data_IF_916475739639
#
_entry.id   IF_916475739639
#
_cell.length_a   1.000
_cell.length_b   1.000
_cell.length_c   1.000
_cell.angle_alpha   90.00
_cell.angle_beta   90.00
_cell.angle_gamma   90.00
#
_symmetry.space_group_name_H-M   'P 1'
#
loop_
_entity.id
_entity.type
_entity.pdbx_description
1 polymer ?
#
# COMPACT_ATOMS: atom_id res chain seq x y z
N UNK A 1 19.81 -28.04 22.37
CA UNK A 1 18.83 -28.19 22.09
C UNK A 1 18.15 -27.82 20.88
N UNK A 2 18.49 -28.89 19.72
CA UNK A 2 18.63 -28.11 18.09
C UNK A 2 17.38 -28.94 17.85
N UNK A 3 16.04 -28.10 17.57
CA UNK A 3 14.77 -28.87 16.96
C UNK A 3 15.27 -28.50 14.98
N UNK A 4 14.99 -29.89 14.54
CA UNK A 4 15.62 -30.46 13.59
C UNK A 4 14.01 -29.57 13.01
N UNK A 5 14.26 -28.93 11.50
CA UNK A 5 13.42 -28.62 10.51
C UNK A 5 13.17 -29.95 9.68
N UNK A 6 11.58 -30.32 9.36
CA UNK A 6 10.80 -31.13 8.93
C UNK A 6 10.73 -30.87 7.69
N UNK A 7 11.30 -31.09 6.47
CA UNK A 7 11.38 -30.94 4.98
C UNK A 7 10.22 -31.47 4.81
N UNK A 8 9.45 -30.44 4.12
CA UNK A 8 8.19 -31.75 3.23
C UNK A 8 8.31 -31.52 1.90
N UNK A 9 8.33 -32.65 1.26
CA UNK A 9 8.64 -32.90 0.03
C UNK A 9 7.84 -32.21 -1.17
N UNK A 10 7.64 -31.13 -1.99
CA UNK A 10 6.67 -30.67 -3.46
C UNK A 10 6.98 -31.74 -4.32
N UNK A 11 6.20 -32.91 -4.46
CA UNK A 11 5.86 -33.37 -6.20
C UNK A 11 5.27 -32.37 -6.77
N UNK A 12 5.99 -32.11 -8.14
CA UNK A 12 5.95 -31.72 -9.33
C UNK A 12 5.52 -32.91 -10.02
N UNK A 13 4.31 -32.90 -10.79
CA UNK A 13 3.87 -34.06 -11.31
C UNK A 13 4.06 -33.93 -12.59
N UNK A 14 5.38 -34.54 -14.13
CA UNK A 14 5.21 -34.20 -14.60
C UNK A 14 4.29 -34.76 -15.68
N UNK A 15 4.05 -33.85 -16.50
CA UNK A 15 3.80 -34.06 -17.76
C UNK A 15 4.28 -35.32 -18.72
N UNK A 16 3.35 -36.67 -19.25
CA UNK A 16 3.18 -37.44 -20.17
C UNK A 16 2.27 -37.71 -21.17
N UNK A 17 2.42 -37.87 -22.32
CA UNK A 17 1.85 -38.19 -23.64
C UNK A 17 1.21 -39.43 -23.50
N UNK A 18 0.17 -39.60 -24.60
CA UNK A 18 -0.11 -40.67 -25.25
C UNK A 18 -0.91 -41.59 -24.41
N UNK A 19 -2.92 -42.20 -24.92
CA UNK A 19 -3.25 -42.98 -25.67
C UNK A 19 -4.70 -42.30 -26.48
N UNK A 20 -4.23 -42.82 -27.67
CA UNK A 20 -6.18 -42.98 -28.36
C UNK A 20 -6.91 -43.83 -27.33
N UNK A 21 -8.44 -43.30 -27.63
CA UNK A 21 -9.65 -44.01 -26.87
C UNK A 21 -10.72 -43.52 -27.62
N UNK A 22 -11.11 -44.00 -28.85
CA UNK A 22 -12.55 -43.91 -29.59
C UNK A 22 -13.81 -43.83 -28.63
N UNK A 23 -14.79 -42.86 -28.82
CA UNK A 23 -16.10 -42.61 -28.34
C UNK A 23 -16.92 -41.86 -28.88
N UNK A 24 -17.72 -41.58 -29.61
CA UNK A 24 -18.83 -40.55 -30.19
C UNK A 24 -19.93 -39.70 -28.69
N UNK A 25 -19.75 -38.99 -28.70
CA UNK A 25 -20.88 -37.99 -28.10
C UNK A 25 -21.07 -36.89 -28.25
N UNK A 26 -21.82 -36.12 -29.17
CA UNK A 26 -22.22 -35.32 -29.85
C UNK A 26 -22.00 -33.64 -29.54
N UNK A 27 -22.05 -32.85 -30.58
CA UNK A 27 -21.13 -31.44 -30.23
C UNK A 27 -22.66 -30.77 -30.12
N UNK A 28 -22.40 -30.36 -28.65
CA UNK A 28 -23.58 -28.92 -28.13
C UNK A 28 -22.78 -28.11 -27.52
N UNK A 29 -23.10 -26.72 -29.05
CA UNK A 29 -22.35 -25.39 -28.44
C UNK A 29 -23.25 -24.38 -27.50
N UNK A 30 -22.07 -24.12 -26.43
CA UNK A 30 -22.33 -23.14 -25.93
C UNK A 30 -21.23 -22.21 -25.53
N UNK A 31 -21.50 -20.95 -26.48
CA UNK A 31 -20.49 -19.48 -25.93
C UNK A 31 -20.75 -19.40 -24.43
N UNK A 32 -19.58 -19.40 -24.13
CA UNK A 32 -19.31 -18.97 -23.15
C UNK A 32 -18.03 -17.97 -22.97
N UNK A 33 -17.92 -16.83 -23.59
CA UNK A 33 -16.99 -15.46 -23.36
C UNK A 33 -17.11 -15.26 -21.50
N UNK A 34 -15.91 -14.72 -21.54
CA UNK A 34 -15.45 -14.09 -20.22
C UNK A 34 -15.29 -14.70 -18.95
N UNK A 35 -14.35 -14.91 -18.90
CA UNK A 35 -13.79 -14.67 -17.68
C UNK A 35 -12.10 -14.64 -17.29
N UNK A 36 -12.55 -13.24 -17.60
CA UNK A 36 -11.19 -12.93 -17.15
C UNK A 36 -10.39 -12.99 -15.95
N UNK A 37 -9.65 -13.53 -16.12
CA UNK A 37 -8.72 -14.00 -14.78
C UNK A 37 -7.77 -13.00 -14.53
N UNK A 38 -7.68 -12.11 -12.95
CA UNK A 38 -7.06 -11.09 -12.58
C UNK A 38 -5.88 -11.72 -12.06
N UNK A 39 -5.07 -12.29 -13.29
CA UNK A 39 -3.93 -12.74 -12.93
C UNK A 39 -2.71 -11.66 -13.46
N UNK A 40 -3.14 -10.95 -14.29
CA UNK A 40 -1.87 -9.99 -15.19
C UNK A 40 -2.01 -8.36 -15.42
N UNK A 41 -2.51 -8.07 -13.63
CA UNK A 41 -1.58 -6.72 -13.22
C UNK A 41 -0.55 -6.47 -13.59
N UNK A 42 -0.27 -6.29 -14.51
CA UNK A 42 1.38 -5.81 -15.23
C UNK A 42 1.59 -4.58 -14.59
N UNK A 43 2.83 -4.77 -13.55
CA UNK A 43 3.46 -3.31 -12.84
C UNK A 43 4.44 -2.73 -14.08
N UNK A 44 3.73 -1.82 -15.00
CA UNK A 44 4.08 -0.65 -15.76
C UNK A 44 5.21 -0.30 -15.11
N UNK A 45 6.18 0.06 -15.51
CA UNK A 45 7.81 0.60 -14.76
C UNK A 45 7.14 1.78 -14.12
N UNK A 46 7.00 1.80 -13.16
CA UNK A 46 6.96 3.20 -12.01
C UNK A 46 7.84 3.69 -11.77
N UNK A 47 8.39 5.21 -11.91
CA UNK A 47 9.37 6.03 -12.28
C UNK A 47 9.82 6.14 -10.95
N UNK A 48 9.44 5.83 -9.86
CA UNK A 48 10.09 5.31 -8.46
C UNK A 48 9.41 4.60 -7.84
N UNK A 49 10.53 3.29 -6.81
CA UNK A 49 10.27 2.44 -6.23
C UNK A 49 9.20 2.70 -5.02
N UNK A 50 7.82 2.51 -5.66
CA UNK A 50 7.08 2.72 -4.50
C UNK A 50 6.98 1.42 -3.72
N UNK A 51 7.07 1.39 -2.07
CA UNK A 51 6.84 0.43 -1.21
C UNK A 51 5.43 1.28 -0.44
N UNK A 52 3.97 -0.06 -0.38
CA UNK A 52 2.84 0.22 0.17
C UNK A 52 3.08 -0.64 1.38
N UNK A 53 2.84 0.05 2.52
CA UNK A 53 2.24 -0.55 4.22
C UNK A 53 1.04 -0.40 4.81
N UNK A 54 -0.18 -1.06 4.67
CA UNK A 54 -0.93 -1.28 5.23
C UNK A 54 -1.12 -1.97 6.46
N UNK A 55 -2.17 -2.10 7.59
CA UNK A 55 -2.36 -3.08 8.80
C UNK A 55 -3.01 -1.88 9.36
N UNK A 56 -3.55 -2.83 10.25
CA UNK A 56 -4.71 -2.17 11.46
C UNK A 56 -4.14 -0.67 12.27
N UNK A 57 -4.74 -0.45 13.06
CA UNK A 57 -4.57 0.33 14.17
C UNK A 57 -3.69 -0.09 15.24
N UNK A 58 -2.62 0.59 15.98
CA UNK A 58 -1.11 0.10 16.05
C UNK A 58 -1.06 -1.07 16.37
N UNK A 59 -0.67 -1.73 14.72
CA UNK A 59 -0.36 -2.29 14.02
C UNK A 59 1.07 -2.64 14.37
N UNK A 60 2.42 -1.78 14.18
CA UNK A 60 3.32 -1.54 13.83
C UNK A 60 3.83 -1.03 12.60
N UNK A 61 3.15 -0.50 11.66
CA UNK A 61 3.45 -0.26 10.50
C UNK A 61 4.03 1.16 10.45
N UNK A 62 4.15 2.06 11.10
CA UNK A 62 4.77 3.54 11.13
C UNK A 62 5.97 3.13 11.49
N UNK A 63 6.49 2.44 12.72
CA UNK A 63 7.75 1.92 13.49
C UNK A 63 8.09 0.70 12.24
N UNK A 64 7.71 0.15 11.59
CA UNK A 64 8.47 -0.61 9.96
C UNK A 64 8.62 0.25 8.72
N UNK A 65 7.71 1.03 9.02
CA UNK A 65 8.11 2.44 7.83
C UNK A 65 8.94 2.95 8.23
N UNK A 66 9.57 3.58 9.54
CA UNK A 66 10.56 4.57 9.64
C UNK A 66 11.78 3.80 9.84
N UNK A 67 12.03 2.70 10.34
CA UNK A 67 12.95 1.71 9.84
C UNK A 67 13.69 1.53 8.60
N UNK A 68 12.25 0.86 7.75
CA UNK A 68 12.66 1.07 6.60
C UNK A 68 13.30 2.74 5.87
N UNK A 69 13.04 3.50 6.02
CA UNK A 69 13.43 4.85 5.81
C UNK A 69 15.03 5.01 6.40
N UNK A 70 15.06 4.87 7.83
CA UNK A 70 16.47 4.79 8.51
C UNK A 70 17.00 3.98 7.46
N UNK A 71 16.75 2.55 7.39
CA UNK A 71 17.54 1.06 6.60
C UNK A 71 18.42 1.89 5.49
N UNK A 72 17.58 2.62 4.63
CA UNK A 72 18.12 3.01 3.44
C UNK A 72 19.35 3.50 2.99
N UNK A 73 19.71 4.64 4.39
CA UNK A 73 20.59 5.53 4.57
C UNK A 73 20.65 6.53 3.70
N UNK A 74 19.69 6.98 2.80
CA UNK A 74 19.15 8.04 2.01
C UNK A 74 19.03 9.26 3.27
N UNK A 75 19.24 10.95 2.48
CA UNK A 75 18.26 11.37 2.76
C UNK A 75 16.69 11.22 2.84
N UNK A 76 16.30 11.82 3.99
CA UNK A 76 14.62 11.17 4.29
C UNK A 76 13.74 12.39 4.45
N UNK A 77 13.00 12.45 3.21
CA UNK A 77 11.48 13.47 3.31
C UNK A 77 10.39 12.78 4.52
N UNK A 78 9.49 13.81 4.95
CA UNK A 78 8.55 13.16 5.78
C UNK A 78 7.13 14.56 5.43
N UNK A 79 6.54 13.30 4.62
CA UNK A 79 5.06 13.96 4.05
C UNK A 79 4.31 13.65 4.66
N UNK A 80 3.58 15.14 6.09
CA UNK A 80 2.68 15.21 6.83
C UNK A 80 0.80 15.40 6.60
N UNK A 81 0.56 14.30 6.12
CA UNK A 81 -0.43 14.86 5.42
C UNK A 81 -1.43 14.79 6.99
N UNK A 82 -1.23 15.02 8.09
CA UNK A 82 -2.56 14.98 9.40
C UNK A 82 -2.66 16.47 9.21
N UNK A 83 -3.35 16.94 9.53
CA UNK A 83 -3.93 18.04 10.51
C UNK A 83 -3.77 17.89 11.64
N UNK A 84 -3.12 18.45 12.57
CA UNK A 84 -2.82 18.51 14.13
C UNK A 84 -4.24 19.71 14.53
N UNK A 85 -5.35 18.08 14.62
CA UNK A 85 -7.12 18.73 15.21
C UNK A 85 -7.35 18.19 16.81
N UNK A 86 -6.19 17.56 17.15
CA UNK A 86 -5.87 16.83 18.52
C UNK A 86 -5.21 16.53 19.00
N UNK A 87 -5.16 16.60 20.55
CA UNK A 87 -4.36 16.24 21.49
C UNK A 87 -3.08 15.01 21.26
N UNK A 88 -4.26 14.09 21.09
CA UNK A 88 -3.43 12.45 20.95
C UNK A 88 -2.65 12.64 19.81
N UNK A 89 -3.25 13.08 18.58
CA UNK A 89 -2.39 13.49 17.20
C UNK A 89 -1.14 14.36 17.42
N UNK A 90 -1.21 15.41 18.67
CA UNK A 90 0.02 16.24 19.27
C UNK A 90 1.11 15.19 19.82
N UNK A 91 0.39 14.35 20.65
CA UNK A 91 1.23 13.74 21.11
C UNK A 91 2.28 12.71 20.42
N UNK A 92 1.11 12.24 19.38
CA UNK A 92 2.14 10.87 18.10
C UNK A 92 2.70 11.89 17.57
N UNK A 93 2.46 13.34 17.04
CA UNK A 93 3.74 14.43 16.26
C UNK A 93 4.70 14.27 17.12
N UNK A 94 4.93 14.55 18.66
CA UNK A 94 5.93 14.87 19.35
C UNK A 94 6.81 13.76 19.61
N UNK A 95 6.15 12.77 19.85
CA UNK A 95 6.88 11.24 19.94
C UNK A 95 7.88 10.90 18.48
N UNK A 96 7.00 10.74 17.48
CA UNK A 96 7.87 10.99 16.32
C UNK A 96 8.57 11.86 15.53
N UNK A 97 8.71 13.04 16.16
CA UNK A 97 9.44 14.09 15.82
C UNK A 97 10.26 13.62 16.92
N UNK A 98 10.70 13.09 18.05
CA UNK A 98 11.99 13.07 18.84
C UNK A 98 12.41 11.48 18.71
N UNK A 99 11.63 10.60 18.04
CA UNK A 99 11.74 9.60 17.37
C UNK A 99 13.21 9.91 15.97
N UNK A 100 12.46 10.37 15.72
CA UNK A 100 13.21 10.80 13.82
C UNK A 100 14.35 11.38 13.71
N UNK A 101 14.40 12.22 14.87
CA UNK A 101 16.39 13.10 14.64
C UNK A 101 15.82 14.14 13.64
N UNK A 102 16.90 15.15 13.76
CA UNK A 102 16.94 16.33 12.66
C UNK A 102 17.50 15.70 11.53
N UNK A 103 17.30 14.16 11.23
CA UNK A 103 17.40 14.48 9.82
C UNK A 103 16.41 13.85 8.51
N UNK A 104 15.44 14.90 8.93
CA UNK A 104 14.08 14.61 8.46
C UNK A 104 13.89 16.07 7.60
N UNK A 105 13.30 15.98 6.51
CA UNK A 105 12.76 16.91 5.54
C UNK A 105 11.53 17.09 5.52
N UNK A 106 10.45 18.19 6.26
CA UNK A 106 9.42 17.49 6.44
C UNK A 106 8.73 18.61 5.65
N UNK A 107 7.28 17.64 5.13
CA UNK A 107 6.73 18.99 4.00
C UNK A 107 4.66 18.59 4.75
N UNK A 108 4.63 19.98 5.45
CA UNK A 108 3.39 19.38 5.85
C UNK A 108 2.23 20.54 4.73
N UNK A 109 2.07 18.87 4.17
CA UNK A 109 0.60 19.76 3.26
C UNK A 109 -0.64 18.44 3.50
N UNK A 110 -1.74 18.66 3.67
CA UNK A 110 -2.90 18.30 3.73
C UNK A 110 -3.61 17.45 2.76
N UNK A 111 -2.93 18.02 1.47
CA UNK A 111 -3.91 18.25 0.17
C UNK A 111 -3.64 17.29 -1.23
N UNK A 112 -2.30 18.67 -1.43
CA UNK A 112 -1.44 18.46 -2.90
C UNK A 112 -0.37 17.77 -2.57
N UNK A 113 -0.40 16.79 -3.46
CA UNK A 113 0.55 15.53 -3.64
C UNK A 113 1.53 16.23 -4.33
N UNK A 114 1.36 16.76 -5.40
CA UNK A 114 2.31 17.77 -6.30
C UNK A 114 3.02 18.69 -5.47
N UNK A 115 2.36 19.26 -4.86
CA UNK A 115 3.26 19.97 -3.73
C UNK A 115 4.12 19.52 -2.60
N UNK A 116 3.88 18.34 -2.32
CA UNK A 116 4.93 17.97 -1.63
C UNK A 116 5.77 16.64 -1.85
N UNK A 117 5.12 16.65 -3.23
CA UNK A 117 6.01 15.26 -3.70
C UNK A 117 7.01 15.94 -5.22
N UNK A 118 7.28 17.19 -5.63
CA UNK A 118 7.40 17.81 -6.38
C UNK A 118 8.81 18.34 -6.23
N UNK A 119 9.47 18.63 -4.95
CA UNK A 119 11.14 18.82 -5.21
C UNK A 119 11.65 18.18 -4.51
N UNK A 120 11.01 16.58 -4.63
CA UNK A 120 11.65 15.56 -3.88
C UNK A 120 12.67 15.11 -5.47
N UNK A 121 14.09 14.65 -5.01
CA UNK A 121 14.82 13.98 -6.58
C UNK A 121 15.28 13.04 -5.61
N UNK A 122 16.05 12.14 -7.05
CA UNK A 122 16.14 11.19 -7.25
C UNK A 122 17.74 10.73 -5.81
N UNK A 123 17.65 9.78 -5.07
CA UNK A 123 18.66 9.47 -3.92
C UNK A 123 17.96 9.52 -2.39
N UNK A 124 16.86 10.56 -3.00
CA UNK A 124 15.75 10.66 -1.38
C UNK A 124 14.96 9.80 -0.92
N UNK A 125 14.16 9.59 -0.19
CA UNK A 125 13.14 8.79 0.46
C UNK A 125 12.31 9.38 0.97
N UNK A 126 11.11 9.25 0.59
CA UNK A 126 10.22 10.04 1.11
C UNK A 126 9.07 9.20 2.07
N UNK A 127 8.16 9.26 3.38
CA UNK A 127 7.48 8.77 4.14
C UNK A 127 6.16 9.03 4.32
N UNK A 128 5.04 9.29 3.63
CA UNK A 128 3.73 9.55 3.47
C UNK A 128 3.13 8.67 4.70
N UNK A 129 2.83 9.24 6.29
CA UNK A 129 2.18 9.25 6.90
C UNK A 129 1.04 10.06 7.24
N UNK A 130 -0.25 9.45 7.19
CA UNK A 130 -0.67 8.61 5.97
C UNK A 130 -1.58 8.76 5.20
N UNK A 131 -1.64 7.88 4.06
CA UNK A 131 -2.92 8.09 3.10
C UNK A 131 -4.38 8.24 3.61
N UNK A 132 -4.18 7.75 4.73
CA UNK A 132 -5.38 7.84 5.26
C UNK A 132 -6.35 9.29 5.91
N UNK A 133 -5.32 9.32 6.35
CA UNK A 133 -5.04 10.63 6.85
C UNK A 133 -5.69 11.80 6.14
N UNK A 134 -5.03 11.91 4.99
CA UNK A 134 -4.98 12.05 3.55
C UNK A 134 -6.40 11.85 2.86
N UNK A 135 -6.87 10.80 2.96
CA UNK A 135 -8.11 10.90 2.71
C UNK A 135 -9.29 10.88 3.69
N UNK A 136 -9.23 11.17 4.88
CA UNK A 136 -10.06 11.71 5.87
C UNK A 136 -10.33 13.62 5.21
N UNK A 137 -9.04 14.42 5.07
CA UNK A 137 -9.04 15.85 4.77
C UNK A 137 -9.95 15.78 3.62
N UNK A 138 -9.63 15.22 2.96
CA UNK A 138 -10.44 15.26 1.27
C UNK A 138 -11.95 15.34 1.67
N UNK A 139 -12.46 14.26 2.36
CA UNK A 139 -14.01 13.25 2.57
C UNK A 139 -14.25 14.45 3.26
N UNK A 140 -13.60 14.93 4.15
CA UNK A 140 -14.35 16.11 5.35
C UNK A 140 -14.33 17.27 4.50
N UNK A 141 -13.55 17.94 3.57
CA UNK A 141 -13.36 19.01 2.78
C UNK A 141 -14.61 19.08 2.07
N UNK A 142 -15.47 17.62 1.95
CA UNK A 142 -16.70 17.25 0.42
C UNK A 142 -15.75 17.35 -0.79
N UNK A 143 -14.62 17.01 -1.09
CA UNK A 143 -13.97 17.27 -2.57
C UNK A 143 -14.39 15.40 -3.41
N UNK A 144 -13.90 15.76 -4.37
CA UNK A 144 -13.89 14.52 -5.18
C UNK A 144 -13.25 13.96 -5.25
N UNK A 145 -13.34 12.45 -4.16
CA UNK A 145 -12.07 11.70 -4.10
C UNK A 145 -11.64 10.74 -4.99
N UNK A 146 -12.59 10.73 -6.04
CA UNK A 146 -11.53 10.32 -7.19
C UNK A 146 -10.94 10.51 -8.36
N UNK A 147 -11.27 12.22 -8.33
CA UNK A 147 -10.21 12.99 -9.10
C UNK A 147 -9.10 13.02 -8.51
N UNK A 148 -8.95 13.44 -6.81
CA UNK A 148 -8.16 13.49 -6.30
C UNK A 148 -7.15 12.29 -5.82
N UNK A 149 -7.93 11.24 -6.28
CA UNK A 149 -6.97 10.03 -5.94
C UNK A 149 -6.19 9.62 -7.04
N UNK A 150 -7.09 10.25 -8.51
CA UNK A 150 -5.83 10.25 -9.46
C UNK A 150 -4.81 10.87 -9.55
N UNK A 151 -4.81 12.47 -8.97
CA UNK A 151 -3.97 13.38 -8.79
C UNK A 151 -2.70 13.35 -8.11
N UNK A 152 -3.38 12.46 -6.82
CA UNK A 152 -2.01 11.84 -5.87
C UNK A 152 -1.36 10.45 -6.82
N UNK A 153 -1.95 9.76 -7.21
CA UNK A 153 -1.34 8.41 -7.96
C UNK A 153 -0.07 9.23 -9.59
N UNK A 154 -0.97 10.34 -10.19
CA UNK A 154 0.06 11.11 -11.00
C UNK A 154 1.42 11.76 -10.40
N UNK A 155 1.53 12.00 -9.29
CA UNK A 155 2.34 12.63 -8.09
C UNK A 155 2.90 11.22 -7.84
N UNK A 156 2.71 10.27 -7.61
CA UNK A 156 3.54 9.64 -6.81
C UNK A 156 3.96 8.92 -8.49
N UNK A 157 4.05 8.65 -9.71
CA UNK A 157 3.85 8.18 -10.16
C UNK A 157 5.29 8.99 -11.20
N UNK A 158 4.98 10.65 -11.03
CA UNK A 158 6.26 11.49 -11.65
C UNK A 158 7.37 11.77 -10.53
N UNK A 159 7.22 11.73 -9.05
CA UNK A 159 7.82 11.54 -8.27
C UNK A 159 9.70 10.69 -8.74
N UNK A 160 10.52 11.31 -8.60
CA UNK A 160 11.83 10.57 -8.63
C UNK A 160 12.86 10.23 -7.43
N UNK A 161 12.02 10.49 -6.25
CA UNK A 161 12.28 9.33 -5.12
C UNK A 161 11.91 8.43 -4.52
N UNK A 162 12.37 7.84 -3.85
CA UNK A 162 11.59 6.44 -3.46
C UNK A 162 10.55 6.75 -2.66
N UNK A 163 9.62 6.08 -2.82
CA UNK A 163 8.71 6.93 -1.71
C UNK A 163 8.09 5.09 -1.10
N UNK A 164 7.77 5.24 0.28
CA UNK A 164 7.05 4.90 1.34
C UNK A 164 6.11 5.29 2.09
N UNK A 165 4.80 4.58 1.75
CA UNK A 165 2.82 5.41 1.72
C UNK A 165 3.05 4.25 2.63
N UNK A 166 2.11 4.61 4.37
CA UNK A 166 1.92 4.04 5.26
C UNK A 166 0.19 4.20 4.99
N UNK A 167 -0.77 3.19 5.37
CA UNK A 167 -2.07 3.33 5.34
C UNK A 167 -2.82 2.72 6.04
N UNK A 168 -4.10 2.83 6.58
CA UNK A 168 -4.96 1.92 7.22
C UNK A 168 -5.46 0.94 6.64
N UNK A 169 -5.37 -0.23 6.87
CA UNK A 169 -6.65 -1.63 7.23
C UNK A 169 -8.16 -0.86 7.81
N UNK A 170 -8.89 -1.08 7.33
CA UNK A 170 -10.10 -0.50 8.09
C UNK A 170 -11.70 -1.52 7.21
N UNK A 171 -11.63 -2.17 6.38
CA UNK A 171 -12.36 -3.03 5.71
C UNK A 171 -12.25 -4.58 6.69
N UNK A 172 -11.64 -5.21 7.36
CA UNK A 172 -11.91 -6.37 8.04
C UNK A 172 -12.55 -6.26 9.40
N UNK A 173 -13.72 -5.28 10.04
CA UNK A 173 -14.42 -5.11 10.62
C UNK A 173 -15.89 -5.41 9.94
N UNK A 174 -16.54 -5.02 11.06
CA UNK A 174 -18.50 -4.68 11.02
C UNK A 174 -18.88 -3.32 10.04
N UNK A 175 -19.55 -3.67 9.41
CA UNK A 175 -20.11 -2.33 8.77
C UNK A 175 -20.53 -1.23 9.38
N UNK A 176 -20.57 0.19 9.79
CA UNK A 176 -20.41 1.15 10.48
C UNK A 176 -21.98 1.47 10.68
N UNK A 177 -22.86 1.96 11.31
CA UNK A 177 -24.25 2.39 11.24
C UNK A 177 -24.34 3.53 10.77
N UNK A 178 -23.01 4.24 10.94
CA UNK A 178 -22.82 5.82 10.55
C UNK A 178 -22.36 5.65 8.97
N UNK A 179 -23.16 6.40 8.21
CA UNK A 179 -23.40 6.84 6.63
C UNK A 179 -21.87 7.21 6.12
N UNK A 180 -21.21 8.37 6.97
CA UNK A 180 -19.79 8.73 6.37
C UNK A 180 -18.78 7.74 6.73
N UNK A 181 -18.96 7.25 8.43
CA UNK A 181 -18.13 5.68 8.37
C UNK A 181 -18.20 5.15 7.41
N UNK A 182 -19.40 4.27 6.95
CA UNK A 182 -19.42 3.53 5.84
C UNK A 182 -18.57 3.95 4.57
N UNK A 183 -19.08 5.30 3.91
CA UNK A 183 -18.62 6.14 2.86
C UNK A 183 -16.88 6.04 2.98
N UNK A 184 -16.19 6.71 4.28
CA UNK A 184 -15.01 6.47 4.79
C UNK A 184 -14.20 5.06 4.56
N UNK A 185 -14.96 4.13 4.84
CA UNK A 185 -14.27 2.53 4.75
C UNK A 185 -14.61 1.71 3.73
N UNK A 186 -15.38 2.02 2.79
CA UNK A 186 -15.23 2.02 1.24
C UNK A 186 -14.45 2.97 0.69
N UNK A 187 -13.70 4.44 0.59
CA UNK A 187 -13.31 5.02 -0.08
C UNK A 187 -11.98 4.70 0.41
N UNK A 188 -11.45 4.45 1.79
CA UNK A 188 -10.36 3.61 1.75
C UNK A 188 -9.75 2.60 1.49
N UNK A 189 -10.75 1.53 1.35
CA UNK A 189 -10.57 0.20 0.32
C UNK A 189 -10.20 0.80 -1.02
N UNK A 190 -10.92 1.44 -1.98
CA UNK A 190 -10.94 1.62 -2.58
C UNK A 190 -8.99 2.31 -3.04
N UNK A 191 -8.86 2.90 -2.20
CA UNK A 191 -7.45 4.10 -2.29
C UNK A 191 -6.62 3.71 -2.04
N UNK A 192 -6.50 2.08 -0.82
CA UNK A 192 -5.62 1.27 -1.07
C UNK A 192 -5.36 0.10 -2.55
N UNK A 193 -6.38 -0.36 -2.91
CA UNK A 193 -6.38 -1.12 -4.03
C UNK A 193 -5.32 -0.09 -5.04
N UNK A 194 -5.75 1.30 -5.27
CA UNK A 194 -4.92 2.05 -5.99
C UNK A 194 -3.53 2.62 -5.68
N UNK A 195 -3.09 2.30 -4.60
CA UNK A 195 -2.35 2.27 -4.40
C UNK A 195 -0.85 0.87 -4.65
N UNK A 196 -1.61 0.29 -4.01
CA UNK A 196 -1.19 -0.97 -4.17
C UNK A 196 -0.90 -1.76 -5.51
N UNK A 197 -1.75 -0.99 -6.45
CA UNK A 197 -1.21 -1.01 -8.14
C UNK A 197 -0.17 -0.98 -8.69
N UNK A 198 0.37 0.39 -7.94
CA UNK A 198 1.03 1.16 -8.21
C UNK A 198 2.45 1.02 -7.56
N UNK A 199 2.11 -0.11 -6.24
CA UNK A 199 3.46 -0.55 -5.35
C UNK A 199 4.45 -1.21 -5.80
N UNK A 200 5.61 -1.30 -5.92
CA UNK A 200 5.92 -2.33 -6.47
C UNK A 200 6.41 -3.38 -5.35
N UNK A 201 6.15 -2.77 -3.88
CA UNK A 201 6.20 -4.24 -2.68
C UNK A 201 5.47 -3.64 -1.94
N UNK A 202 4.54 -3.48 -1.36
CA UNK A 202 2.81 -4.05 -0.66
C UNK A 202 2.82 -5.07 0.48
N UNK A 203 3.46 -4.77 1.81
CA UNK A 203 3.55 -5.07 3.00
C UNK A 203 2.49 -4.90 3.64
N UNK A 204 1.77 -5.89 4.45
CA UNK A 204 0.79 -6.02 5.61
C UNK A 204 1.45 -5.64 6.94
N UNK A 205 1.46 -5.16 7.97
CA UNK A 205 1.79 -5.04 8.75
C UNK A 205 0.66 -5.84 10.19
N UNK A 206 1.18 -7.12 11.17
CA UNK A 206 0.33 -7.18 12.28
C UNK A 206 1.05 -7.40 12.98
N UNK A 207 0.53 -7.07 14.45
CA UNK A 207 1.35 -7.20 15.95
C UNK A 207 2.45 -7.19 15.54
N UNK A 208 3.05 -6.11 15.15
CA UNK A 208 4.51 -5.79 14.44
C UNK A 208 5.33 -6.42 13.24
N UNK A 209 4.67 -7.27 12.99
CA UNK A 209 5.52 -8.58 11.80
C UNK A 209 4.99 -8.37 10.41
N UNK A 210 5.69 -8.10 9.30
CA UNK A 210 5.57 -7.90 8.33
C UNK A 210 5.24 -9.03 8.09
N UNK A 211 4.43 -8.66 6.71
CA UNK A 211 3.97 -10.01 5.68
C UNK A 211 3.69 -9.21 4.54
N UNK A 212 5.19 -9.30 3.67
CA UNK A 212 4.51 -9.34 2.40
C UNK A 212 3.79 -9.91 1.26
N UNK A 213 3.30 -9.15 0.95
CA UNK A 213 2.05 -9.16 -0.27
C UNK A 213 2.37 -9.28 -1.72
N UNK A 214 3.09 -8.37 -2.11
CA UNK A 214 3.63 -8.37 -3.46
C UNK A 214 5.11 -7.54 -3.37
N UNK A 215 6.24 -8.27 -3.91
CA UNK A 215 7.57 -8.17 -4.13
C UNK A 215 8.14 -8.38 -3.46
N UNK A 216 9.13 -7.73 -3.11
CA UNK A 216 10.34 -8.41 -2.11
C UNK A 216 10.52 -6.81 -0.87
N UNK A 217 11.26 -7.28 0.09
CA UNK A 217 11.19 -6.26 1.45
C UNK A 217 12.86 -5.86 0.39
N UNK A 218 13.05 -4.34 0.49
CA UNK A 218 14.49 -4.40 0.22
C UNK A 218 15.73 -4.44 1.02
#
# INVERSE_FOLDING_TARGET
MVVSLLQIPVRICGASSDMAGSGLFQAGSADTQTSATITELRVEDVSAAVTFILGGAASGKSAFAESLCFSSGKPKAYWATSQIFDDEMREKVAKHLAQRGADWTTHEEPFDAAKALGDLVEGQICLIDCATMWLSNHLLADHDLEAETETLLQAIDACRAEIVIVSNETGLGIVPENALARRFREAQGRLNIAIAARARTVVQVTAGLPLVLKGSLP
#
